data_IF_445983031009
#
_entry.id   IF_445983031009
#
_cell.length_a   1.000
_cell.length_b   1.000
_cell.length_c   1.000
_cell.angle_alpha   90.00
_cell.angle_beta   90.00
_cell.angle_gamma   90.00
#
_symmetry.space_group_name_H-M   'P 1'
#
loop_
_entity.id
_entity.type
_entity.pdbx_description
1 polymer ?
#
# COMPACT_ATOMS: atom_id res chain seq x y z
N UNK A 1 -26.40 -31.25 -18.47
CA UNK A 1 -27.21 -30.40 -17.63
C UNK A 1 -26.34 -29.16 -17.06
N UNK A 2 -26.53 -28.17 -18.29
CA UNK A 2 -25.53 -27.26 -17.80
C UNK A 2 -26.46 -25.83 -17.69
N UNK A 3 -26.50 -25.53 -16.20
CA UNK A 3 -27.26 -24.09 -15.95
C UNK A 3 -25.95 -22.80 -16.01
N UNK A 4 -25.99 -22.80 -17.00
CA UNK A 4 -25.20 -21.35 -17.52
C UNK A 4 -26.59 -20.58 -17.99
N UNK A 5 -27.34 -19.60 -17.56
CA UNK A 5 -28.08 -18.34 -17.65
C UNK A 5 -28.11 -18.14 -16.48
N UNK A 6 -28.42 -16.38 -16.98
CA UNK A 6 -28.61 -15.39 -16.22
C UNK A 6 -27.28 -14.27 -15.55
N UNK A 7 -26.76 -13.70 -16.49
CA UNK A 7 -25.81 -12.67 -16.11
C UNK A 7 -25.45 -12.06 -16.94
N UNK A 8 -26.54 -11.35 -16.97
CA UNK A 8 -26.96 -9.97 -18.47
C UNK A 8 -26.33 -8.75 -17.86
N UNK A 9 -24.99 -8.13 -18.32
CA UNK A 9 -24.81 -6.69 -17.63
C UNK A 9 -25.39 -6.08 -18.65
N UNK A 10 -26.36 -5.69 -18.11
CA UNK A 10 -27.70 -4.34 -18.88
C UNK A 10 -27.08 -3.07 -18.94
N UNK A 11 -26.69 -2.30 -19.89
CA UNK A 11 -26.27 -1.01 -20.29
C UNK A 11 -26.84 -0.29 -19.80
N UNK A 12 -28.00 -0.10 -19.34
CA UNK A 12 -29.24 0.70 -19.23
C UNK A 12 -29.88 0.58 -18.02
N UNK A 13 -29.57 1.81 -16.95
CA UNK A 13 -29.82 2.22 -15.44
C UNK A 13 -31.39 1.72 -15.63
N UNK A 14 -31.92 0.65 -15.31
CA UNK A 14 -33.34 0.48 -15.59
C UNK A 14 -33.59 -0.18 -14.63
N UNK A 15 -35.10 0.41 -14.17
CA UNK A 15 -35.07 -0.34 -12.36
C UNK A 15 -35.80 -1.82 -12.66
N UNK A 16 -34.95 -2.25 -12.07
CA UNK A 16 -35.43 -4.14 -11.95
C UNK A 16 -36.55 -4.00 -10.49
N UNK A 17 -36.50 -3.41 -9.57
CA UNK A 17 -37.31 -3.17 -8.66
C UNK A 17 -37.79 -1.90 -7.89
N UNK A 18 -38.84 -2.27 -7.06
CA UNK A 18 -39.65 -1.16 -6.79
C UNK A 18 -40.12 -1.05 -5.57
N UNK A 19 -40.66 -0.10 -4.74
CA UNK A 19 -41.51 -0.42 -3.65
C UNK A 19 -43.22 -0.67 -3.83
N UNK A 20 -43.58 -1.85 -3.36
CA UNK A 20 -44.85 -1.70 -3.33
C UNK A 20 -45.94 -1.04 -2.70
N UNK A 21 -46.84 -1.34 -2.28
CA UNK A 21 -48.30 -0.22 -1.94
C UNK A 21 -47.73 -0.37 0.04
N UNK A 22 -47.47 -1.48 0.33
CA UNK A 22 -46.80 -2.02 2.02
C UNK A 22 -45.59 -1.27 2.23
N UNK A 23 -44.62 -0.77 0.95
CA UNK A 23 -43.36 0.02 1.39
C UNK A 23 -42.19 -1.22 1.34
N UNK A 24 -42.74 -2.35 1.42
CA UNK A 24 -41.40 -3.46 1.04
C UNK A 24 -40.80 -3.40 -0.83
N UNK A 25 -39.58 -3.83 -0.63
CA UNK A 25 -39.00 -3.88 -2.32
C UNK A 25 -39.35 -5.27 -2.52
N UNK A 26 -39.81 -5.11 -4.28
CA UNK A 26 -40.02 -6.13 -4.84
C UNK A 26 -40.20 -5.99 -6.35
N UNK A 27 -39.25 -7.46 -6.72
CA UNK A 27 -38.94 -7.46 -8.09
C UNK A 27 -39.99 -6.66 -9.34
N UNK A 28 -39.96 -6.70 -10.43
CA UNK A 28 -40.57 -6.72 -11.50
C UNK A 28 -40.98 -7.94 -11.77
N UNK A 29 -40.40 -8.93 -11.59
CA UNK A 29 -41.28 -10.24 -11.92
C UNK A 29 -42.05 -10.84 -10.79
N UNK A 30 -41.80 -10.28 -9.88
CA UNK A 30 -42.69 -10.37 -8.69
C UNK A 30 -44.20 -10.02 -8.79
N UNK A 31 -43.97 -9.20 -9.85
CA UNK A 31 -45.83 -7.91 -9.85
C UNK A 31 -46.68 -8.33 -10.80
N UNK A 32 -47.87 -7.66 -10.67
CA UNK A 32 -48.75 -7.57 -11.95
C UNK A 32 -48.13 -6.79 -13.38
N UNK A 33 -48.42 -7.35 -14.55
CA UNK A 33 -48.12 -6.51 -15.43
C UNK A 33 -48.78 -5.11 -15.55
N UNK A 34 -47.83 -4.20 -15.82
CA UNK A 34 -48.77 -2.53 -16.72
C UNK A 34 -48.61 -1.72 -15.32
N UNK A 35 -49.63 -1.44 -15.18
CA UNK A 35 -50.45 -0.26 -14.09
C UNK A 35 -51.04 -1.18 -12.99
N UNK A 36 -51.15 -2.20 -13.33
CA UNK A 36 -51.61 -3.15 -12.36
C UNK A 36 -50.78 -3.34 -10.96
N UNK A 37 -49.62 -3.28 -10.91
CA UNK A 37 -48.66 -3.43 -10.38
C UNK A 37 -48.70 -2.47 -8.62
N UNK A 38 -49.17 -2.00 -8.67
CA UNK A 38 -49.66 -0.66 -7.89
C UNK A 38 -48.00 -0.04 -7.02
N UNK A 39 -46.94 -0.22 -7.88
CA UNK A 39 -45.57 0.05 -7.52
C UNK A 39 -45.29 1.19 -7.29
N UNK A 40 -44.23 1.79 -6.52
CA UNK A 40 -43.90 3.12 -6.77
C UNK A 40 -42.14 3.23 -6.88
N UNK A 41 -41.86 4.18 -7.74
CA UNK A 41 -40.46 4.61 -7.62
C UNK A 41 -40.14 4.75 -6.17
N UNK A 42 -38.61 4.08 -5.95
CA UNK A 42 -37.93 4.19 -4.92
C UNK A 42 -37.30 5.44 -4.82
N UNK A 43 -36.97 6.53 -5.42
CA UNK A 43 -36.83 7.77 -5.42
C UNK A 43 -37.90 8.81 -5.30
N UNK A 44 -38.56 9.29 -6.00
CA UNK A 44 -39.60 10.47 -6.18
C UNK A 44 -41.50 9.81 -5.83
N UNK A 45 -41.53 8.36 -5.22
CA UNK A 45 -42.73 8.14 -4.77
C UNK A 45 -43.54 7.78 -5.77
N UNK A 46 -43.46 8.32 -7.43
CA UNK A 46 -44.40 8.45 -8.10
C UNK A 46 -44.68 7.35 -8.64
N UNK A 47 -46.17 6.74 -9.36
CA UNK A 47 -46.31 5.35 -9.64
C UNK A 47 -45.64 4.75 -10.85
N UNK A 48 -45.07 3.46 -10.53
CA UNK A 48 -44.49 3.11 -12.34
C UNK A 48 -45.68 2.21 -12.80
N UNK A 49 -44.76 1.58 -14.34
CA UNK A 49 -45.82 0.54 -14.64
C UNK A 49 -44.91 -0.66 -14.74
N UNK A 50 -44.88 -1.73 -14.65
CA UNK A 50 -44.15 -3.35 -14.88
C UNK A 50 -44.04 -3.26 -16.14
N UNK A 51 -43.07 -3.51 -16.78
CA UNK A 51 -42.87 -3.81 -18.48
C UNK A 51 -41.80 -5.61 -18.14
N UNK A 52 -42.74 -6.37 -17.54
CA UNK A 52 -42.78 -7.55 -17.68
C UNK A 52 -43.09 -8.97 -18.56
N UNK A 53 -43.59 -8.65 -19.16
CA UNK A 53 -44.35 -9.28 -20.32
C UNK A 53 -43.78 -9.31 -21.79
N UNK A 54 -42.40 -8.81 -21.90
CA UNK A 54 -41.78 -8.84 -23.16
C UNK A 54 -40.40 -9.46 -22.90
N UNK A 55 -40.65 -11.00 -24.33
CA UNK A 55 -39.55 -11.76 -24.33
C UNK A 55 -38.27 -11.20 -25.26
N UNK A 56 -38.60 -9.81 -25.55
CA UNK A 56 -36.86 -9.32 -26.34
C UNK A 56 -36.14 -7.99 -25.09
N UNK A 57 -37.21 -7.79 -24.35
CA UNK A 57 -36.49 -6.34 -23.69
C UNK A 57 -36.26 -6.89 -21.79
N UNK A 58 -35.12 -6.99 -21.25
CA UNK A 58 -35.31 -6.87 -20.03
C UNK A 58 -36.31 -6.47 -19.04
N UNK A 59 -37.29 -7.13 -18.22
CA UNK A 59 -38.27 -6.73 -17.54
C UNK A 59 -37.78 -5.54 -16.72
N UNK A 60 -38.48 -4.07 -16.57
CA UNK A 60 -38.02 -3.23 -15.99
C UNK A 60 -39.69 -2.52 -16.01
N UNK A 61 -39.48 -2.27 -14.55
CA UNK A 61 -40.35 -0.26 -14.27
C UNK A 61 -40.16 1.23 -15.08
N UNK A 62 -40.96 1.21 -15.41
CA UNK A 62 -41.06 2.77 -16.24
C UNK A 62 -41.89 3.55 -15.58
N UNK A 63 -41.98 4.77 -15.42
CA UNK A 63 -43.16 5.63 -14.87
C UNK A 63 -43.97 5.81 -15.61
N UNK A 64 -45.31 5.96 -14.88
CA UNK A 64 -46.78 5.99 -15.48
C UNK A 64 -46.51 7.16 -16.60
N UNK A 65 -45.89 8.21 -16.34
CA UNK A 65 -46.59 9.50 -16.83
C UNK A 65 -45.37 10.47 -17.18
N UNK A 66 -44.02 10.27 -18.28
CA UNK A 66 -42.73 10.91 -18.52
C UNK A 66 -42.21 11.71 -17.88
N UNK A 67 -42.53 10.92 -16.77
CA UNK A 67 -41.49 11.50 -15.65
C UNK A 67 -40.19 11.04 -15.37
N UNK A 68 -39.16 11.69 -15.81
CA UNK A 68 -37.72 10.88 -15.31
C UNK A 68 -37.19 11.66 -14.19
N UNK A 69 -37.13 10.33 -13.63
CA UNK A 69 -36.69 10.80 -12.25
C UNK A 69 -34.89 10.17 -11.83
N UNK A 70 -33.52 10.89 -12.38
CA UNK A 70 -32.82 10.63 -12.69
C UNK A 70 -31.72 10.21 -10.95
N UNK A 71 -32.63 9.92 -10.15
CA UNK A 71 -32.14 9.44 -8.84
C UNK A 71 -32.90 7.93 -8.44
N UNK A 72 -33.77 7.39 -9.80
CA UNK A 72 -34.36 6.58 -9.06
C UNK A 72 -33.80 4.93 -9.33
N UNK A 73 -32.38 4.72 -10.25
CA UNK A 73 -31.44 3.71 -10.32
C UNK A 73 -30.92 3.60 -8.52
N UNK A 74 -29.94 4.62 -8.47
CA UNK A 74 -29.93 4.85 -7.20
C UNK A 74 -30.22 4.73 -6.06
N UNK A 75 -31.62 5.18 -5.93
CA UNK A 75 -32.36 4.85 -4.64
C UNK A 75 -32.63 3.26 -4.85
N UNK A 76 -32.92 2.86 -5.79
CA UNK A 76 -33.59 1.13 -6.21
C UNK A 76 -32.03 0.42 -5.49
N UNK A 77 -30.65 0.87 -5.77
CA UNK A 77 -29.89 -0.22 -5.69
C UNK A 77 -29.81 0.09 -4.32
N UNK A 78 -29.68 1.43 -3.20
CA UNK A 78 -29.24 1.50 -2.05
C UNK A 78 -30.30 0.29 -1.08
N UNK A 79 -31.42 0.71 -1.48
CA UNK A 79 -32.81 -0.34 -0.52
C UNK A 79 -32.35 -1.60 -0.89
N UNK A 80 -32.24 -1.50 -1.91
CA UNK A 80 -31.94 -3.29 -2.59
C UNK A 80 -30.44 -3.91 -1.68
N UNK A 81 -29.51 -3.29 -1.26
CA UNK A 81 -28.51 -3.06 -0.16
C UNK A 81 -28.48 -3.33 0.86
N UNK A 82 -29.84 -2.54 1.58
CA UNK A 82 -29.92 -2.45 3.01
C UNK A 82 -30.89 -4.00 2.86
N UNK A 83 -31.56 -3.98 1.90
CA UNK A 83 -32.39 -5.28 2.68
C UNK A 83 -31.59 -6.46 2.42
N UNK A 84 -30.78 -6.90 1.38
CA UNK A 84 -30.27 -8.45 0.62
C UNK A 84 -29.24 -8.38 1.41
N UNK A 85 -28.07 -7.50 1.98
CA UNK A 85 -27.61 -7.53 3.06
C UNK A 85 -27.77 -7.82 4.54
N UNK A 86 -28.40 -7.50 4.61
CA UNK A 86 -29.38 -7.58 6.02
C UNK A 86 -29.82 -9.11 6.30
N UNK A 87 -30.58 -9.39 5.13
CA UNK A 87 -31.31 -10.63 4.82
C UNK A 87 -30.46 -11.94 4.47
N UNK A 88 -29.20 -11.93 4.32
CA UNK A 88 -27.84 -12.64 4.14
C UNK A 88 -27.13 -12.76 5.62
N UNK A 89 -27.34 -11.64 6.08
CA UNK A 89 -26.50 -11.46 7.84
C UNK A 89 -27.42 -12.21 8.29
N UNK A 90 -28.69 -11.88 8.51
CA UNK A 90 -29.62 -12.23 9.50
C UNK A 90 -30.04 -14.43 9.22
N UNK A 91 -29.83 -14.54 8.18
CA UNK A 91 -30.33 -15.64 7.69
C UNK A 91 -29.10 -16.96 7.47
N UNK A 92 -27.90 -16.42 7.20
CA UNK A 92 -27.02 -17.17 7.63
C UNK A 92 -26.31 -17.53 8.38
N UNK A 93 -25.46 -19.05 8.62
CA UNK A 93 -25.01 -19.59 9.61
C UNK A 93 -23.32 -17.94 9.91
N UNK A 94 -22.90 -17.99 8.81
CA UNK A 94 -21.44 -17.75 8.27
C UNK A 94 -21.78 -16.04 8.07
N UNK A 95 -21.21 -15.02 7.72
CA UNK A 95 -20.86 -13.78 7.25
C UNK A 95 -19.45 -13.28 6.85
N UNK A 96 -18.66 -13.18 6.09
CA UNK A 96 -17.35 -12.88 6.29
C UNK A 96 -17.09 -11.73 5.40
N UNK A 97 -15.93 -10.84 6.81
CA UNK A 97 -15.55 -9.65 6.24
C UNK A 97 -13.90 -9.87 5.90
N UNK A 98 -13.46 -9.51 4.58
CA UNK A 98 -12.12 -9.73 4.32
C UNK A 98 -11.17 -8.30 4.05
N UNK A 99 -10.60 -8.04 4.43
CA UNK A 99 -9.56 -6.65 4.16
C UNK A 99 -8.07 -6.94 4.02
N UNK A 100 -7.47 -6.36 3.55
CA UNK A 100 -6.15 -5.63 3.78
C UNK A 100 -5.42 -5.56 5.00
N UNK A 101 -4.24 -6.17 5.48
CA UNK A 101 -3.36 -6.10 6.82
C UNK A 101 -2.02 -5.51 6.46
N UNK A 102 -1.48 -4.25 6.68
CA UNK A 102 -0.48 -3.67 6.28
C UNK A 102 0.65 -4.08 7.94
N UNK A 103 2.01 -4.84 7.71
CA UNK A 103 2.83 -4.71 9.16
C UNK A 103 3.75 -4.42 8.46
N UNK A 104 4.08 -3.28 9.65
CA UNK A 104 5.12 -2.45 9.24
C UNK A 104 6.49 -2.91 9.79
N UNK A 105 7.83 -2.73 9.10
CA UNK A 105 8.66 -2.82 10.06
C UNK A 105 9.07 -2.11 11.60
N UNK A 106 9.34 -2.77 12.92
CA UNK A 106 9.18 -1.62 13.88
C UNK A 106 10.10 -0.39 14.19
N UNK A 107 11.46 -0.69 13.36
CA UNK A 107 12.33 0.42 12.70
C UNK A 107 12.00 1.48 11.62
N UNK A 108 10.57 1.70 11.11
CA UNK A 108 10.34 1.85 10.42
C UNK A 108 10.73 3.51 10.27
N UNK A 109 10.41 4.31 11.23
CA UNK A 109 10.88 5.90 11.57
C UNK A 109 11.90 5.91 11.71
N UNK A 110 13.03 4.86 12.55
CA UNK A 110 14.43 4.95 12.68
C UNK A 110 15.46 4.25 11.54
N UNK A 111 15.13 3.82 10.63
CA UNK A 111 15.47 2.54 9.46
C UNK A 111 16.57 3.67 8.71
N UNK A 112 17.63 2.95 8.90
CA UNK A 112 19.31 3.68 8.22
C UNK A 112 18.79 3.75 6.83
N UNK A 113 18.45 2.77 6.08
CA UNK A 113 18.48 2.32 4.80
C UNK A 113 17.22 2.31 4.03
N UNK A 114 16.15 2.48 4.26
CA UNK A 114 14.81 2.79 3.73
C UNK A 114 13.60 3.78 4.18
N UNK A 115 14.57 4.96 4.04
CA UNK A 115 13.49 6.25 4.64
C UNK A 115 12.70 6.51 3.26
N UNK A 116 12.56 6.25 2.17
CA UNK A 116 11.32 6.91 1.35
C UNK A 116 10.65 5.52 1.02
N UNK A 117 11.28 4.41 1.23
CA UNK A 117 10.29 3.12 1.48
C UNK A 117 9.68 2.64 2.23
N UNK A 118 8.36 2.27 1.91
CA UNK A 118 7.26 1.63 2.90
C UNK A 118 7.90 0.45 3.27
N UNK A 119 9.00 0.23 4.47
CA UNK A 119 9.21 -1.03 4.76
C UNK A 119 7.87 -2.18 5.34
N UNK A 120 7.16 -2.69 4.44
CA UNK A 120 5.97 -3.17 5.22
C UNK A 120 5.89 -4.60 4.33
N UNK A 121 4.77 -5.69 4.82
CA UNK A 121 3.80 -6.61 3.68
C UNK A 121 2.54 -6.67 4.11
N UNK A 122 2.18 -6.62 2.96
CA UNK A 122 0.54 -7.09 3.01
C UNK A 122 0.32 -8.37 3.12
N UNK A 123 -0.60 -8.20 4.01
CA UNK A 123 -1.30 -9.33 4.51
C UNK A 123 -2.79 -9.55 4.75
N UNK A 124 -3.67 -10.37 4.45
CA UNK A 124 -5.01 -10.62 4.03
C UNK A 124 -5.77 -11.18 5.29
N UNK A 125 -6.81 -10.56 5.67
CA UNK A 125 -7.47 -10.62 7.39
C UNK A 125 -8.60 -11.20 6.76
N UNK A 126 -9.18 -12.32 7.17
CA UNK A 126 -10.69 -12.91 7.68
C UNK A 126 -11.16 -12.64 8.74
N UNK A 127 -12.76 -12.73 8.83
CA UNK A 127 -13.47 -12.84 9.93
C UNK A 127 -14.51 -12.88 9.83
N UNK A 128 -15.03 -14.03 10.15
CA UNK A 128 -16.82 -14.72 10.08
C UNK A 128 -17.35 -13.96 11.38
N UNK A 129 -17.77 -12.58 11.23
CA UNK A 129 -18.67 -11.90 12.14
C UNK A 129 -19.61 -12.13 12.86
N UNK A 130 -20.56 -13.15 12.43
CA UNK A 130 -21.05 -14.21 13.17
C UNK A 130 -20.65 -14.59 14.81
N UNK A 131 -19.51 -14.79 14.28
CA UNK A 131 -18.80 -15.04 15.79
C UNK A 131 -18.60 -14.29 16.79
N UNK A 132 -19.49 -12.75 16.77
CA UNK A 132 -18.95 -11.94 17.30
C UNK A 132 -20.57 -10.98 17.65
N UNK A 133 -21.39 -11.19 16.12
CA UNK A 133 -22.58 -10.08 16.26
C UNK A 133 -23.82 -10.87 15.72
N UNK A 134 -24.58 -10.90 16.26
CA UNK A 134 -26.05 -11.44 15.96
C UNK A 134 -27.21 -10.70 15.55
N UNK A 135 -27.31 -9.44 15.60
CA UNK A 135 -28.27 -8.19 15.31
C UNK A 135 -27.94 -7.88 13.85
N UNK A 136 -28.76 -7.58 13.32
CA UNK A 136 -28.69 -6.15 12.41
C UNK A 136 -29.87 -5.43 12.33
N UNK A 137 -29.90 -4.13 12.47
CA UNK A 137 -30.96 -3.06 11.72
C UNK A 137 -30.33 -2.03 10.82
N UNK A 138 -31.54 -1.79 10.40
CA UNK A 138 -31.45 -0.49 9.43
C UNK A 138 -31.53 0.59 10.10
N UNK A 139 -31.27 1.62 10.02
CA UNK A 139 -31.37 2.76 10.65
C UNK A 139 -32.33 3.93 10.18
N UNK A 140 -33.14 4.26 10.99
CA UNK A 140 -34.68 5.10 11.03
C UNK A 140 -34.55 6.29 10.81
N UNK A 141 -33.88 7.59 9.97
CA UNK A 141 -35.05 8.46 9.70
C UNK A 141 -36.01 9.51 9.91
N UNK A 142 -35.50 9.69 11.47
CA UNK A 142 -36.90 10.44 12.01
C UNK A 142 -36.33 12.09 12.70
N UNK A 143 -36.58 13.16 11.79
CA UNK A 143 -36.80 13.98 12.11
C UNK A 143 -35.26 14.85 12.31
N UNK A 144 -34.78 15.94 11.67
CA UNK A 144 -34.08 17.15 11.79
C UNK A 144 -32.74 17.12 11.58
N UNK A 145 -32.15 16.54 12.50
CA UNK A 145 -30.71 16.43 12.53
C UNK A 145 -30.09 15.07 12.96
N UNK A 146 -28.97 14.31 12.51
CA UNK A 146 -27.96 14.17 12.63
C UNK A 146 -27.79 12.54 11.61
N UNK A 147 -26.32 12.45 11.33
CA UNK A 147 -25.92 11.05 11.00
C UNK A 147 -26.21 9.65 11.33
N UNK A 148 -26.36 9.05 10.10
CA UNK A 148 -27.15 7.80 9.63
C UNK A 148 -26.29 7.10 9.16
N UNK A 149 -26.15 5.22 9.45
CA UNK A 149 -25.74 4.59 8.61
C UNK A 149 -26.66 3.55 8.06
N UNK A 150 -26.45 3.15 6.69
CA UNK A 150 -27.17 2.50 6.52
C UNK A 150 -27.62 0.95 6.82
N UNK A 151 -26.96 0.87 7.45
CA UNK A 151 -26.99 -0.97 8.23
C UNK A 151 -26.19 -0.45 9.44
N UNK A 152 -26.30 -0.82 10.56
CA UNK A 152 -25.71 -1.37 11.79
C UNK A 152 -25.57 -2.89 12.18
N UNK A 153 -24.99 -3.35 12.23
CA UNK A 153 -24.05 -5.05 12.84
C UNK A 153 -23.95 -4.64 14.12
N UNK A 154 -24.65 -5.44 15.42
CA UNK A 154 -24.33 -5.27 16.78
C UNK A 154 -24.58 -6.96 17.24
N UNK A 155 -24.22 -6.40 18.48
CA UNK A 155 -24.06 -7.82 19.64
C UNK A 155 -25.53 -7.39 20.50
N UNK A 156 -26.38 -8.00 20.43
CA UNK A 156 -27.71 -8.02 21.34
C UNK A 156 -26.89 -8.88 23.05
N UNK A 157 -26.18 -10.06 22.73
CA UNK A 157 -25.70 -10.76 24.20
C UNK A 157 -24.64 -10.19 24.38
N UNK A 158 -23.88 -9.14 23.73
CA UNK A 158 -22.40 -8.13 24.01
C UNK A 158 -23.02 -6.84 23.42
N UNK A 159 -23.12 -6.26 24.42
CA UNK A 159 -23.64 -4.72 24.24
C UNK A 159 -22.26 -3.75 24.27
N UNK A 160 -21.15 -4.40 25.00
CA UNK A 160 -19.86 -3.40 25.09
C UNK A 160 -18.76 -3.53 23.60
N UNK A 161 -18.95 -4.46 23.14
CA UNK A 161 -18.46 -5.11 21.30
C UNK A 161 -19.23 -3.71 20.93
N UNK A 162 -18.23 -3.04 20.33
CA UNK A 162 -18.55 -1.84 19.11
C UNK A 162 -18.81 -2.33 17.63
N UNK A 163 -20.24 -1.67 17.74
CA UNK A 163 -21.08 -1.84 16.35
C UNK A 163 -19.94 -1.79 15.32
N UNK A 164 -20.71 -2.56 13.99
CA UNK A 164 -20.47 -2.46 12.66
C UNK A 164 -21.40 -1.82 12.08
N UNK A 165 -20.86 -0.29 11.05
CA UNK A 165 -21.63 0.38 10.27
C UNK A 165 -21.41 -0.20 9.45
N UNK A 166 -22.37 -0.07 8.14
CA UNK A 166 -22.36 -0.29 6.44
C UNK A 166 -23.09 1.17 6.04
N UNK A 167 -21.92 1.34 4.88
CA UNK A 167 -22.54 2.50 4.48
C UNK A 167 -22.58 2.43 2.99
N UNK A 168 -23.67 2.13 1.98
CA UNK A 168 -23.93 2.24 0.99
C UNK A 168 -23.70 3.38 0.09
N UNK A 169 -22.62 3.55 -0.83
CA UNK A 169 -22.55 4.84 -2.05
C UNK A 169 -22.72 4.21 -2.92
N UNK A 170 -24.06 5.15 -3.98
CA UNK A 170 -23.92 5.19 -5.39
C UNK A 170 -22.60 6.31 -5.91
N UNK A 171 -22.88 7.22 -5.86
CA UNK A 171 -22.39 8.50 -6.44
C UNK A 171 -21.69 9.70 -5.96
N UNK A 172 -21.98 9.76 -4.34
CA UNK A 172 -21.50 10.78 -3.42
C UNK A 172 -20.63 9.70 -2.44
N UNK A 173 -19.73 10.12 -2.03
CA UNK A 173 -18.44 9.33 -0.96
C UNK A 173 -18.93 10.27 0.06
N UNK A 174 -18.99 9.30 0.98
CA UNK A 174 -19.34 9.63 2.64
C UNK A 174 -18.87 10.47 3.34
N UNK A 175 -19.24 11.54 3.90
CA UNK A 175 -18.51 12.95 4.13
C UNK A 175 -17.14 12.29 5.29
N UNK A 176 -16.14 12.83 4.81
CA UNK A 176 -14.87 12.68 5.49
C UNK A 176 -15.02 12.73 6.97
N UNK A 177 -15.36 13.64 7.82
CA UNK A 177 -15.48 13.26 8.73
C UNK A 177 -16.41 12.31 9.87
N UNK A 178 -17.28 11.82 9.10
CA UNK A 178 -17.86 10.81 9.67
C UNK A 178 -17.00 9.08 9.28
N UNK A 179 -16.54 9.04 8.68
CA UNK A 179 -15.50 7.68 8.21
C UNK A 179 -14.31 8.27 9.14
N UNK A 180 -13.81 9.41 9.66
CA UNK A 180 -12.56 9.30 11.13
C UNK A 180 -13.23 9.43 12.37
N UNK A 181 -14.61 8.81 12.26
CA UNK A 181 -14.94 8.75 13.40
C UNK A 181 -14.19 7.89 15.07
N UNK A 182 -13.68 7.31 14.46
CA UNK A 182 -12.87 6.23 15.10
C UNK A 182 -13.94 4.78 15.24
N UNK A 183 -14.75 4.97 14.91
CA UNK A 183 -15.77 3.65 14.62
C UNK A 183 -15.56 3.38 13.77
N UNK A 184 -15.61 1.62 13.74
CA UNK A 184 -15.73 -0.04 12.64
C UNK A 184 -17.21 1.06 11.41
N UNK A 185 -16.62 1.49 10.50
CA UNK A 185 -17.53 1.79 9.23
C UNK A 185 -17.10 1.18 8.27
N UNK A 186 -17.21 0.21 7.40
CA UNK A 186 -17.34 -0.21 6.00
C UNK A 186 -18.45 1.07 5.32
N UNK A 187 -17.34 1.18 4.06
CA UNK A 187 -17.92 2.17 3.11
C UNK A 187 -18.23 1.77 1.58
N UNK A 188 -18.94 1.48 1.28
CA UNK A 188 -19.07 -0.21 -0.13
C UNK A 188 -20.17 0.45 -1.08
N UNK A 189 -19.04 1.20 -2.33
CA UNK A 189 -19.40 1.61 -3.87
C UNK A 189 -20.37 0.84 -4.62
N UNK A 190 -21.45 0.75 -4.42
CA UNK A 190 -22.74 0.07 -5.61
C UNK A 190 -22.58 1.01 -7.04
N UNK A 191 -22.31 0.14 -7.93
CA UNK A 191 -22.86 0.56 -9.30
C UNK A 191 -23.72 -0.43 -9.96
N UNK A 192 -24.28 -1.51 -9.68
CA UNK A 192 -25.37 -2.46 -10.19
C UNK A 192 -25.74 -3.17 -9.24
N UNK A 193 -26.77 -4.12 -9.48
CA UNK A 193 -27.73 -4.99 -8.53
C UNK A 193 -26.76 -6.36 -8.53
N UNK A 194 -26.13 -6.66 -9.58
CA UNK A 194 -25.04 -7.61 -9.21
C UNK A 194 -23.73 -7.48 -8.24
N UNK A 195 -23.52 -6.13 -7.47
CA UNK A 195 -22.58 -5.55 -6.21
C UNK A 195 -23.77 -6.12 -5.15
N UNK A 196 -25.02 -6.02 -5.12
CA UNK A 196 -25.48 -6.06 -3.92
C UNK A 196 -25.61 -7.99 -4.02
N UNK A 197 -25.86 -8.49 -4.74
CA UNK A 197 -25.87 -10.04 -4.71
C UNK A 197 -24.60 -10.57 -4.52
N UNK A 198 -23.44 -9.81 -4.85
CA UNK A 198 -22.02 -10.36 -4.25
C UNK A 198 -22.04 -10.25 -2.98
N UNK A 199 -22.28 -8.80 -2.47
CA UNK A 199 -22.23 -8.45 -1.01
C UNK A 199 -22.82 -9.77 -0.21
N UNK A 200 -24.05 -9.73 -0.72
CA UNK A 200 -25.34 -10.91 0.09
C UNK A 200 -24.60 -12.16 0.14
N UNK A 201 -23.77 -12.71 -0.96
CA UNK A 201 -24.11 -14.61 -1.17
C UNK A 201 -22.50 -14.43 -0.73
N UNK A 202 -21.24 -13.65 -1.06
CA UNK A 202 -19.72 -14.06 -0.72
C UNK A 202 -19.74 -13.09 0.76
N UNK A 203 -20.09 -12.15 1.50
CA UNK A 203 -19.69 -11.11 2.49
C UNK A 203 -19.13 -9.64 1.96
N UNK A 204 -18.46 -9.21 2.49
CA UNK A 204 -17.47 -7.67 2.90
C UNK A 204 -16.31 -8.12 2.50
N UNK A 205 -15.75 -8.18 0.64
CA UNK A 205 -14.57 -8.48 0.52
C UNK A 205 -13.99 -7.34 -0.16
N UNK A 206 -12.39 -6.52 0.61
CA UNK A 206 -12.09 -5.76 0.03
C UNK A 206 -11.88 -5.76 -1.41
N UNK A 207 -11.40 -4.30 -2.21
CA UNK A 207 -10.83 -4.72 -3.32
C UNK A 207 -9.44 -4.91 -3.28
N UNK A 208 -8.77 -5.80 -3.98
CA UNK A 208 -7.32 -6.35 -4.13
C UNK A 208 -6.83 -7.45 -3.50
N UNK A 209 -8.22 -8.38 -2.68
CA UNK A 209 -8.13 -9.37 -2.08
C UNK A 209 -8.53 -10.81 -2.84
N UNK A 210 -8.84 -10.34 -4.14
CA UNK A 210 -9.36 -11.71 -5.87
C UNK A 210 -7.85 -11.86 -6.60
N UNK A 211 -7.65 -13.03 -6.86
CA UNK A 211 -6.40 -13.14 -7.88
C UNK A 211 -6.95 -13.22 -9.42
N UNK A 212 -8.04 -13.05 -9.25
CA UNK A 212 -9.15 -12.76 -10.77
C UNK A 212 -9.77 -11.75 -10.97
N UNK A 213 -9.52 -11.13 -12.12
CA UNK A 213 -10.07 -9.88 -12.45
C UNK A 213 -11.00 -9.72 -13.44
N UNK A 214 -11.81 -9.94 -12.41
CA UNK A 214 -13.09 -9.81 -12.55
C UNK A 214 -13.42 -8.75 -10.91
N UNK A 215 -14.40 -7.29 -11.70
CA UNK A 215 -14.68 -6.33 -10.93
C UNK A 215 -15.00 -6.16 -9.53
N UNK A 216 -14.30 -5.79 -8.83
CA UNK A 216 -13.97 -5.77 -7.76
C UNK A 216 -15.05 -4.47 -7.10
N UNK A 217 -15.46 -4.62 -6.12
CA UNK A 217 -16.65 -3.99 -5.48
C UNK A 217 -15.60 -2.53 -4.97
N UNK A 218 -15.49 -1.47 -4.55
CA UNK A 218 -14.77 -0.44 -4.15
C UNK A 218 -15.31 -0.27 -2.49
N UNK A 219 -14.84 -1.04 -1.79
CA UNK A 219 -14.63 -1.22 -0.41
C UNK A 219 -13.93 -0.69 0.47
N UNK A 220 -14.33 0.26 1.37
CA UNK A 220 -13.14 1.27 2.10
C UNK A 220 -13.61 0.48 3.62
N UNK A 221 -12.13 0.12 4.73
CA UNK A 221 -12.38 0.36 5.99
C UNK A 221 -12.25 0.80 6.75
N UNK A 222 -12.91 1.54 7.86
CA UNK A 222 -12.15 2.48 8.42
C UNK A 222 -12.48 2.01 9.98
N UNK A 223 -11.99 2.61 10.91
CA UNK A 223 -11.62 2.21 12.45
C UNK A 223 -11.44 0.68 12.66
N UNK A 224 -10.89 0.25 11.54
CA UNK A 224 -10.71 -1.53 11.63
C UNK A 224 -9.38 -1.03 11.84
N UNK A 225 -8.63 -2.25 12.78
CA UNK A 225 -7.11 -2.51 12.78
C UNK A 225 -7.02 -2.99 11.76
N UNK A 226 -6.15 -2.12 10.81
CA UNK A 226 -5.90 -2.95 9.52
C UNK A 226 -3.97 -2.66 9.48
N UNK A 227 -3.58 -2.32 10.38
CA UNK A 227 -1.89 -1.76 10.43
C UNK A 227 -1.28 -2.34 11.69
N UNK A 228 -0.19 -2.47 11.67
CA UNK A 228 0.79 -2.40 12.90
C UNK A 228 2.04 -2.15 12.68
N UNK A 229 3.09 -1.82 13.17
CA UNK A 229 4.45 -2.18 13.45
C UNK A 229 5.04 -2.93 13.85
N UNK A 230 4.42 -4.36 14.11
CA UNK A 230 5.69 -5.71 14.54
C UNK A 230 5.96 -6.30 13.95
N UNK A 231 6.02 -6.37 12.92
CA UNK A 231 6.86 -7.04 11.82
C UNK A 231 8.76 -7.45 11.67
N UNK A 232 8.66 -8.17 13.00
CA UNK A 232 10.39 -8.61 12.84
C UNK A 232 10.67 -9.44 12.00
N UNK A 233 9.85 -10.07 11.24
CA UNK A 233 10.36 -10.99 10.22
C UNK A 233 10.78 -10.30 8.82
N UNK A 234 10.09 -8.65 8.72
CA UNK A 234 10.22 -8.62 7.02
C UNK A 234 11.56 -7.68 7.25
N UNK A 235 12.25 -8.24 6.37
CA UNK A 235 13.59 -8.00 5.85
C UNK A 235 13.54 -7.16 4.14
N UNK A 236 14.91 -6.14 3.99
CA UNK A 236 14.61 -5.88 2.77
C UNK A 236 16.19 -6.13 2.21
N UNK A 237 16.54 -6.53 0.87
CA UNK A 237 17.96 -6.49 0.18
C UNK A 237 18.23 -4.92 0.27
N UNK A 238 19.24 -4.61 0.74
CA UNK A 238 19.73 -3.18 0.73
C UNK A 238 21.37 -2.98 -0.44
N UNK A 239 21.40 -2.32 -1.40
CA UNK A 239 22.71 -2.25 -2.24
C UNK A 239 23.29 -0.54 -1.99
N UNK A 240 24.55 -0.93 -1.96
CA UNK A 240 25.44 0.06 -1.39
C UNK A 240 27.19 0.38 -2.06
N UNK A 241 27.42 1.24 -1.53
CA UNK A 241 29.26 1.05 -2.05
C UNK A 241 29.51 1.04 -0.50
N UNK A 242 30.34 -0.10 -0.43
CA UNK A 242 31.27 -0.61 0.56
C UNK A 242 32.63 0.12 0.80
N UNK A 243 32.97 0.89 1.17
CA UNK A 243 34.32 1.44 1.81
C UNK A 243 34.82 0.99 2.75
N UNK A 244 36.33 0.18 2.96
CA UNK A 244 36.88 -0.28 4.01
C UNK A 244 38.36 0.30 4.60
N UNK A 245 39.03 0.38 5.58
CA UNK A 245 40.07 0.69 5.77
C UNK A 245 40.39 -0.48 7.04
N UNK A 246 41.47 -0.80 5.97
CA UNK A 246 42.49 -1.61 7.18
C UNK A 246 43.40 -1.15 8.18
N UNK A 247 44.12 -1.54 9.09
CA UNK A 247 45.06 -1.32 10.50
C UNK A 247 46.08 -1.76 9.27
N UNK A 248 46.23 -2.36 8.67
CA UNK A 248 47.45 -1.74 7.09
C UNK A 248 47.58 -0.60 6.72
N UNK A 249 46.40 -0.06 6.37
CA UNK A 249 46.35 1.33 5.67
C UNK A 249 46.19 0.68 3.92
N UNK A 250 45.91 -0.50 3.88
CA UNK A 250 44.72 -0.99 2.66
C UNK A 250 43.67 -0.27 2.86
N UNK A 251 43.05 0.18 1.61
CA UNK A 251 41.78 0.59 1.45
C UNK A 251 41.23 -0.73 0.17
N UNK A 252 39.67 -0.94 0.68
CA UNK A 252 39.17 -1.19 -0.51
C UNK A 252 37.94 -0.55 -0.85
N UNK A 253 37.10 -0.71 -1.99
CA UNK A 253 35.51 0.48 -2.09
C UNK A 253 35.71 -0.62 -3.22
N UNK A 254 33.92 -0.88 -2.95
CA UNK A 254 33.23 -1.97 -4.42
C UNK A 254 31.84 -1.60 -3.74
N UNK A 255 30.95 -1.75 -4.90
CA UNK A 255 29.74 -2.16 -4.75
C UNK A 255 29.27 -3.23 -4.36
N UNK A 256 28.42 -3.16 -2.99
CA UNK A 256 27.71 -4.54 -2.64
C UNK A 256 26.40 -4.65 -1.75
N UNK A 257 25.82 -5.41 -1.53
CA UNK A 257 24.60 -5.74 -0.97
C UNK A 257 24.26 -6.92 -0.03
N UNK A 258 23.29 -6.89 0.83
CA UNK A 258 23.14 -7.80 1.75
C UNK A 258 21.65 -7.87 2.27
N UNK A 259 21.05 -8.25 2.83
CA UNK A 259 19.93 -8.37 3.82
C UNK A 259 20.04 -6.95 4.79
N UNK A 260 19.24 -6.20 5.10
CA UNK A 260 19.27 -5.03 5.90
C UNK A 260 20.06 -5.07 7.18
N UNK A 261 19.21 -6.27 8.20
CA UNK A 261 19.50 -6.84 9.20
C UNK A 261 20.54 -7.70 9.79
N UNK A 262 21.59 -8.15 8.29
CA UNK A 262 22.63 -8.78 8.17
C UNK A 262 23.87 -7.77 8.12
N UNK A 263 24.09 -6.61 7.96
CA UNK A 263 24.56 -5.67 7.89
C UNK A 263 25.81 -5.64 9.26
N UNK A 264 26.72 -5.81 9.04
CA UNK A 264 28.06 -6.02 10.07
C UNK A 264 29.19 -5.71 9.51
N UNK A 265 30.26 -4.95 10.38
CA UNK A 265 31.45 -4.65 9.88
C UNK A 265 32.51 -6.18 10.03
N UNK A 266 33.28 -6.05 8.81
CA UNK A 266 34.27 -6.97 7.84
C UNK A 266 35.30 -7.46 9.70
N UNK A 267 35.78 -8.61 9.87
CA UNK A 267 37.02 -8.95 10.08
C UNK A 267 38.29 -8.37 10.24
N UNK A 268 38.71 -7.78 10.77
CA UNK A 268 39.82 -7.13 10.90
C UNK A 268 39.89 -5.39 10.10
N UNK A 269 38.90 -5.09 9.72
CA UNK A 269 38.72 -3.86 9.36
C UNK A 269 38.52 -2.93 10.45
N UNK A 270 39.34 -1.36 10.18
CA UNK A 270 39.59 -0.58 11.28
C UNK A 270 38.21 0.42 10.81
N UNK A 271 37.74 0.27 9.80
CA UNK A 271 36.37 1.44 9.90
C UNK A 271 36.19 0.88 8.26
N UNK A 272 34.64 1.43 8.46
CA UNK A 272 33.48 0.59 7.30
C UNK A 272 32.35 1.81 7.00
N UNK A 273 32.34 2.17 5.91
CA UNK A 273 31.60 2.68 5.69
C UNK A 273 30.71 2.51 4.54
N UNK A 274 29.22 2.57 4.63
CA UNK A 274 28.59 1.99 3.55
C UNK A 274 27.81 3.03 3.08
N UNK A 275 27.74 3.30 2.28
CA UNK A 275 27.16 4.86 1.22
C UNK A 275 26.19 4.06 0.49
N UNK A 276 24.71 4.73 0.32
CA UNK A 276 23.56 4.32 -0.24
C UNK A 276 23.26 4.88 -1.22
N UNK A 277 23.88 4.07 -2.49
CA UNK A 277 23.95 4.44 -3.66
C UNK A 277 24.09 3.64 -4.85
N UNK A 278 23.44 3.04 -5.96
CA UNK A 278 24.10 2.47 -6.89
C UNK A 278 25.02 3.52 -7.88
N UNK A 279 25.37 4.23 -7.64
CA UNK A 279 26.53 4.96 -8.30
C UNK A 279 27.74 4.86 -7.64
N UNK A 280 28.95 4.13 -7.62
CA UNK A 280 29.89 4.34 -7.13
C UNK A 280 31.18 5.47 -7.48
N UNK A 281 30.75 6.12 -8.58
CA UNK A 281 31.89 7.36 -9.38
C UNK A 281 31.96 8.31 -8.05
N UNK A 282 33.76 8.84 -8.23
CA UNK A 282 33.62 9.59 -6.98
C UNK A 282 33.67 9.21 -6.27
N UNK A 283 33.13 7.70 -5.40
CA UNK A 283 33.06 7.81 -4.07
C UNK A 283 34.34 7.50 -3.44
N UNK A 284 34.93 6.28 -3.98
CA UNK A 284 36.31 5.58 -3.76
C UNK A 284 37.57 7.25 -3.11
N UNK A 285 37.48 8.31 -3.82
CA UNK A 285 38.54 9.27 -3.63
C UNK A 285 37.66 10.22 -2.55
N UNK A 286 36.32 10.52 -2.33
CA UNK A 286 35.89 11.17 -1.32
C UNK A 286 36.19 10.43 0.29
N UNK A 287 35.96 8.67 0.35
CA UNK A 287 35.76 8.06 1.01
C UNK A 287 37.47 7.78 1.63
N UNK A 288 38.51 7.88 0.70
CA UNK A 288 40.11 7.76 1.35
C UNK A 288 40.29 8.88 1.73
N UNK A 289 39.80 10.58 1.92
CA UNK A 289 40.21 11.40 2.58
C UNK A 289 39.62 11.67 3.48
N UNK A 290 38.33 11.57 3.73
CA UNK A 290 37.00 11.45 5.13
C UNK A 290 38.23 10.07 5.90
N UNK A 291 38.62 9.26 5.42
CA UNK A 291 39.17 7.94 6.42
C UNK A 291 40.35 8.59 6.78
N UNK A 292 41.60 9.60 5.77
CA UNK A 292 42.34 10.12 6.46
C UNK A 292 42.37 10.95 7.40
N UNK A 293 41.33 12.24 7.25
CA UNK A 293 41.41 13.12 8.21
C UNK A 293 40.84 12.57 9.59
N UNK A 294 39.94 11.36 9.19
CA UNK A 294 39.29 10.51 10.99
C UNK A 294 40.50 9.36 11.83
N UNK A 295 41.55 9.04 11.03
CA UNK A 295 42.69 8.29 11.24
C UNK A 295 44.10 8.54 11.03
N UNK A 296 44.57 9.58 10.11
CA UNK A 296 45.88 9.79 10.05
C UNK A 296 46.56 9.11 9.32
N UNK A 297 45.51 8.13 8.66
CA UNK A 297 46.70 6.72 8.74
C UNK A 297 47.03 6.98 6.92
N UNK A 298 48.28 6.83 6.92
CA UNK A 298 49.17 7.37 5.48
C UNK A 298 48.58 6.37 4.36
N UNK A 299 48.75 6.65 2.93
CA UNK A 299 48.29 5.56 2.16
C UNK A 299 49.00 6.44 0.63
N UNK A 300 49.64 5.39 -0.01
CA UNK A 300 50.30 6.34 -1.65
C UNK A 300 49.53 7.01 -2.48
N UNK A 301 47.53 6.48 -2.15
CA UNK A 301 46.62 7.34 -3.16
C UNK A 301 46.33 8.84 -2.77
N UNK A 302 47.13 8.73 -1.80
CA UNK A 302 47.01 10.36 -0.85
C UNK A 302 47.90 10.90 -1.36
N UNK A 303 49.10 10.60 -1.65
CA UNK A 303 50.39 11.11 -2.14
C UNK A 303 50.33 12.21 -2.73
N UNK A 304 50.84 13.63 -2.87
CA UNK A 304 51.27 13.85 -4.06
C UNK A 304 51.97 14.06 -4.87
N UNK A 305 52.91 12.64 -4.02
CA UNK A 305 54.23 12.12 -5.41
C UNK A 305 53.70 11.06 -6.34
N UNK A 306 52.07 10.56 -5.78
CA UNK A 306 51.69 9.88 -6.87
C UNK A 306 50.86 10.61 -8.66
N UNK A 307 51.66 9.88 -9.27
CA UNK A 307 50.98 10.27 -10.38
C UNK A 307 50.86 8.96 -11.15
N UNK A 308 49.57 9.51 -12.46
CA UNK A 308 49.06 8.74 -13.36
C UNK A 308 50.31 8.27 -14.53
N UNK A 309 50.95 7.67 -15.17
CA UNK A 309 51.31 7.11 -16.04
C UNK A 309 50.99 7.86 -17.36
N UNK A 310 51.44 7.90 -18.94
CA UNK A 310 50.81 8.52 -19.98
C UNK A 310 49.24 7.77 -20.57
N UNK A 311 48.81 6.40 -19.68
CA UNK A 311 48.07 5.11 -20.10
C UNK A 311 47.42 5.40 -19.05
N UNK A 312 46.27 6.46 -18.52
CA UNK A 312 45.64 6.64 -17.63
C UNK A 312 45.01 5.70 -16.46
N UNK A 313 45.98 4.21 -16.72
CA UNK A 313 45.74 3.06 -15.70
C UNK A 313 46.54 2.82 -14.42
N UNK A 314 47.23 3.06 -14.94
CA UNK A 314 48.49 2.78 -14.01
C UNK A 314 49.17 4.10 -13.43
N UNK A 315 49.15 4.24 -11.98
CA UNK A 315 50.09 5.02 -11.10
C UNK A 315 51.52 5.00 -10.91
N UNK A 316 52.32 5.91 -10.57
CA UNK A 316 53.82 5.97 -10.26
C UNK A 316 54.23 6.86 -9.20
N UNK A 317 55.32 6.47 -8.08
CA UNK A 317 55.58 7.55 -7.57
C UNK A 317 56.68 8.43 -7.95
N UNK A 318 56.46 9.62 -8.49
CA UNK A 318 57.60 10.40 -8.26
C UNK A 318 59.11 10.25 -8.23
N UNK A 319 59.44 10.14 -6.92
CA UNK A 319 60.39 9.42 -5.89
C UNK A 319 60.79 7.85 -6.32
N UNK A 320 60.16 6.97 -7.59
CA UNK A 320 60.37 5.69 -7.24
C UNK A 320 61.54 5.46 -7.28
N UNK A 321 62.74 6.57 -8.33
CA UNK A 321 63.85 5.96 -8.43
C UNK A 321 65.09 6.20 -6.89
N UNK A 322 64.52 7.29 -6.17
CA UNK A 322 65.35 7.48 -4.87
C UNK A 322 64.97 6.53 -3.59
N UNK A 323 63.57 6.06 -3.71
CA UNK A 323 62.72 5.21 -2.98
C UNK A 323 62.98 3.55 -3.43
N UNK A 324 63.88 3.20 -4.40
CA UNK A 324 64.21 1.76 -4.96
C UNK A 324 63.06 1.62 -5.53
N UNK A 325 61.72 1.96 -5.57
CA UNK A 325 60.65 1.15 -6.18
C UNK A 325 60.77 0.78 -7.74
N UNK A 326 60.50 -0.60 -8.04
CA UNK A 326 60.07 -0.89 -9.27
C UNK A 326 59.29 -0.34 -10.07
N UNK A 327 59.78 0.21 -11.57
CA UNK A 327 59.00 1.06 -12.36
C UNK A 327 57.41 0.22 -12.38
N UNK A 328 57.52 -1.13 -12.71
CA UNK A 328 56.31 -2.39 -13.27
C UNK A 328 55.95 -2.99 -12.26
N UNK A 329 56.06 -2.84 -10.76
CA UNK A 329 55.21 -3.52 -9.91
C UNK A 329 53.94 -2.75 -9.29
N UNK A 330 53.22 -4.36 -8.98
CA UNK A 330 52.10 -3.18 -8.62
C UNK A 330 52.14 -2.73 -7.15
N UNK A 331 51.75 -1.00 -7.13
CA UNK A 331 51.70 -0.60 -6.01
C UNK A 331 51.20 -0.90 -4.69
N UNK A 332 52.14 -1.70 -3.31
CA UNK A 332 52.06 -1.97 -2.21
C UNK A 332 51.32 -0.25 -1.72
N UNK A 333 50.40 0.33 -1.60
CA UNK A 333 49.97 1.55 -0.99
C UNK A 333 50.08 1.93 0.43
N UNK A 334 50.41 0.48 1.27
CA UNK A 334 50.07 0.70 2.32
C UNK A 334 51.53 1.51 2.72
N UNK A 335 52.83 1.01 1.47
CA UNK A 335 53.83 1.56 2.15
C UNK A 335 53.91 2.78 2.42
N UNK A 336 53.16 3.80 2.20
CA UNK A 336 53.27 5.20 2.60
C UNK A 336 53.03 5.29 4.32
N UNK A 337 53.00 4.38 4.82
CA UNK A 337 53.02 4.35 6.91
C UNK A 337 54.48 4.20 6.84
N UNK A 338 55.22 3.92 6.30
CA UNK A 338 57.19 4.08 6.38
C UNK A 338 57.87 4.87 5.75
N UNK A 339 57.03 5.38 4.95
CA UNK A 339 58.23 6.27 3.90
C UNK A 339 57.97 7.90 4.86
N UNK A 340 59.20 8.22 4.40
CA UNK A 340 59.70 9.70 4.88
C UNK A 340 59.51 10.93 3.95
N UNK A 341 58.95 10.03 2.96
CA UNK A 341 58.78 11.37 2.20
C UNK A 341 57.26 11.39 1.51
N UNK A 342 56.21 11.03 2.11
CA UNK A 342 54.96 10.68 2.28
C UNK A 342 54.45 12.22 2.72
N UNK A 343 53.69 12.96 1.86
CA UNK A 343 53.03 14.45 1.59
C UNK A 343 51.55 14.17 1.43
N UNK A 344 50.73 13.95 2.14
CA UNK A 344 49.47 14.81 1.37
C UNK A 344 49.11 15.84 0.49
N UNK A 345 47.95 14.98 -0.53
CA UNK A 345 48.04 16.13 -0.99
C UNK A 345 46.85 16.80 -1.17
N UNK A 346 47.62 18.05 -0.49
CA UNK A 346 46.22 19.04 -0.42
C UNK A 346 45.49 19.80 -1.26
N UNK A 347 45.93 19.88 -2.74
CA UNK A 347 44.84 20.59 -3.41
C UNK A 347 43.74 19.79 -3.90
N UNK A 348 44.10 18.29 -4.02
CA UNK A 348 42.73 17.17 -4.73
C UNK A 348 42.57 17.17 -3.43
N UNK A 349 42.74 16.80 -2.06
CA UNK A 349 41.85 16.89 -0.75
C UNK A 349 40.80 17.89 -0.61
N UNK A 350 41.30 19.43 -0.73
CA UNK A 350 40.67 20.70 -0.99
C UNK A 350 39.54 20.32 -2.22
N UNK A 351 39.84 19.88 -3.37
CA UNK A 351 38.93 19.71 -4.24
C UNK A 351 38.29 18.65 -4.34
N UNK A 352 38.21 17.56 -4.14
CA UNK A 352 37.13 16.49 -3.66
C UNK A 352 36.28 16.39 -2.38
N UNK A 353 36.77 17.29 -1.10
CA UNK A 353 36.22 17.45 -0.15
C UNK A 353 35.22 18.84 -0.15
N UNK A 354 35.64 19.79 -1.02
CA UNK A 354 34.99 20.88 -1.11
C UNK A 354 33.16 21.18 -1.02
N UNK A 355 32.73 19.79 -1.59
CA UNK A 355 31.36 19.60 -1.83
C UNK A 355 31.01 18.57 -0.53
N UNK A 356 31.94 18.09 -0.18
CA UNK A 356 31.12 16.88 1.33
C UNK A 356 30.78 15.46 0.16
N UNK A 357 30.43 14.75 1.55
CA UNK A 357 29.83 13.26 0.63
C UNK A 357 28.28 13.78 0.85
N UNK A 358 27.75 14.28 -0.24
CA UNK A 358 26.45 14.72 -0.46
C UNK A 358 25.17 13.40 -0.54
N UNK A 359 25.57 11.95 -0.25
CA UNK A 359 25.39 11.10 0.08
C UNK A 359 24.95 10.29 1.14
N UNK A 360 23.62 10.02 1.57
CA UNK A 360 23.38 8.81 2.61
C UNK A 360 24.46 7.92 3.03
N UNK A 361 25.14 8.12 3.89
CA UNK A 361 25.82 6.92 4.46
C UNK A 361 25.70 6.18 6.25
N UNK A 362 25.89 4.64 6.17
CA UNK A 362 26.15 4.18 7.80
C UNK A 362 27.62 3.41 8.02
N UNK A 363 27.95 4.59 9.00
CA UNK A 363 29.57 4.18 9.49
C UNK A 363 29.30 2.99 10.33
N UNK A 364 30.13 1.56 10.15
CA UNK A 364 29.41 0.72 10.86
C UNK A 364 30.68 0.60 12.14
N UNK A 365 30.47 0.94 13.21
CA UNK A 365 31.42 0.62 14.66
C UNK A 365 30.81 -0.80 15.10
N UNK A 366 32.49 -1.11 15.94
CA UNK A 366 32.10 -2.37 16.32
C UNK A 366 31.02 -2.50 17.48
#
# INVERSE_FOLDING_TARGET
>A
MDNKSLFQNSPDNRLTYAIDSEGKIVSVDDVLPGNECGCFCPACKAPLIAKNQGLKRVHHFAHYKGTECKHAFESMLHILAKEKVREAFLSKSEFWIKFKYRSFCPDSDTCKFLKDRNCYSDQEREFDIKQYYDSCEQEIAYDGINRRSDLKIFSSKNPQTPPIYLEFCVTHESDSEKLHSGNKIIEIKLTSERDVLQLADYGIIESGCYNSGKNILDISFYGFKNQDYSNNLISNNIEFVRFILYESGKMRCFQDSCDCRCLVKSANSLFEVCIHTSVSFGIYDKAKYIAFQKFGIPNCTLCKNLVNLYNRENKICRLYKILQIPKNESLDTSRAKKCSYFKIDKEEQNLILGEGLNVEYTTLTP
#
